data_IF_239635714664
#
_entry.id   IF_239635714664
#
_cell.length_a   1.000
_cell.length_b   1.000
_cell.length_c   1.000
_cell.angle_alpha   90.00
_cell.angle_beta   90.00
_cell.angle_gamma   90.00
#
_symmetry.space_group_name_H-M   'P 1'
#
loop_
_entity.id
_entity.type
_entity.pdbx_description
1 polymer ?
#
# COMPACT_ATOMS: atom_id res chain seq x y z
N UNK A 1 19.36 11.28 -11.64
CA UNK A 1 19.57 10.49 -10.71
C UNK A 1 20.52 9.93 -11.66
N UNK A 2 21.72 9.33 -10.57
CA UNK A 2 22.43 8.37 -10.56
C UNK A 2 21.73 6.55 -10.87
N UNK A 3 22.01 6.31 -11.88
CA UNK A 3 21.36 4.73 -11.95
C UNK A 3 22.21 3.53 -11.71
N UNK A 4 21.70 3.39 -10.63
CA UNK A 4 22.94 1.64 -10.40
C UNK A 4 21.92 0.55 -10.97
N UNK A 5 22.83 -0.45 -10.64
CA UNK A 5 22.49 -1.60 -11.09
C UNK A 5 22.20 -2.77 -9.99
N UNK A 6 21.38 -4.18 -9.99
CA UNK A 6 21.24 -4.72 -8.96
C UNK A 6 22.48 -5.05 -7.89
N UNK A 7 23.02 -5.31 -8.18
CA UNK A 7 24.57 -5.93 -7.58
C UNK A 7 25.19 -4.59 -6.63
N UNK A 8 25.32 -3.11 -7.19
CA UNK A 8 25.00 -2.01 -6.37
C UNK A 8 24.21 -1.91 -5.55
N UNK A 9 22.60 -2.29 -5.55
CA UNK A 9 21.76 -2.19 -5.23
C UNK A 9 21.76 -2.94 -3.69
N UNK A 10 22.55 -4.47 -4.09
CA UNK A 10 22.22 -5.00 -2.96
C UNK A 10 23.72 -4.93 -2.06
N UNK A 11 24.59 -4.41 -2.33
CA UNK A 11 25.54 -3.81 -1.81
C UNK A 11 25.28 -2.52 -0.63
N UNK A 12 24.51 -1.33 -1.62
CA UNK A 12 24.18 -0.50 -0.63
C UNK A 12 22.74 -0.61 0.67
N UNK A 13 21.94 -1.55 0.37
CA UNK A 13 20.83 -1.87 1.13
C UNK A 13 21.02 -3.15 2.02
N UNK A 14 23.12 -3.61 2.22
CA UNK A 14 23.05 -3.98 3.30
C UNK A 14 23.00 -3.56 4.51
N UNK A 15 23.19 -2.33 4.86
CA UNK A 15 22.32 -1.74 6.46
C UNK A 15 21.00 -2.02 6.70
N UNK A 16 20.28 -2.31 5.97
CA UNK A 16 19.18 -2.52 6.50
C UNK A 16 18.78 -4.01 6.92
N UNK A 17 19.44 -4.82 6.34
CA UNK A 17 19.61 -6.40 7.06
C UNK A 17 19.64 -6.34 8.72
N UNK A 18 18.40 -6.56 9.27
CA UNK A 18 18.48 -7.07 10.63
C UNK A 18 17.73 -5.61 11.16
N UNK A 19 17.44 -4.63 10.65
CA UNK A 19 16.42 -3.88 10.74
C UNK A 19 15.15 -4.38 11.27
N UNK A 20 14.40 -4.08 12.43
CA UNK A 20 12.82 -4.28 13.49
C UNK A 20 11.96 -2.99 12.14
N UNK A 21 11.00 -3.76 12.04
CA UNK A 21 9.44 -2.56 11.64
C UNK A 21 9.39 -2.28 13.07
N UNK A 22 9.51 -1.40 12.99
CA UNK A 22 8.59 -0.61 14.40
C UNK A 22 7.50 0.20 14.23
N UNK A 23 7.19 0.45 12.73
CA UNK A 23 5.55 0.96 12.45
C UNK A 23 5.02 0.85 11.23
N UNK A 24 4.15 0.33 10.86
CA UNK A 24 3.90 0.24 9.27
C UNK A 24 2.64 1.38 9.58
N UNK A 25 2.25 1.87 8.45
CA UNK A 25 1.42 3.28 8.50
C UNK A 25 0.56 2.90 6.67
N UNK A 26 -0.30 3.36 6.33
CA UNK A 26 -0.75 3.26 4.83
C UNK A 26 -1.60 5.04 4.70
N UNK A 27 -1.28 5.07 3.65
CA UNK A 27 -2.20 6.59 3.17
C UNK A 27 -2.76 6.55 1.78
N UNK A 28 -3.46 7.47 1.30
CA UNK A 28 -3.99 7.54 -0.07
C UNK A 28 -4.11 6.22 -0.92
N UNK A 29 -5.04 5.72 -1.86
CA UNK A 29 -4.75 4.92 -2.08
C UNK A 29 -4.45 3.57 -1.59
N UNK A 30 -3.47 2.78 -2.03
CA UNK A 30 -2.30 1.44 -1.71
C UNK A 30 -1.08 2.08 -1.26
N UNK A 31 -1.06 2.75 -1.43
CA UNK A 31 0.39 3.36 -0.51
C UNK A 31 0.53 2.64 0.44
N UNK A 32 1.40 2.18 1.38
CA UNK A 32 2.06 1.58 2.87
C UNK A 32 3.79 2.13 2.93
N UNK A 33 4.13 2.08 3.65
CA UNK A 33 5.20 2.74 5.11
C UNK A 33 5.26 1.71 5.64
N UNK A 34 6.92 1.46 5.80
CA UNK A 34 7.11 0.64 7.07
C UNK A 34 8.51 1.47 7.82
N UNK A 35 8.26 1.87 8.94
CA UNK A 35 9.30 2.71 9.16
C UNK A 35 10.01 1.58 10.20
N UNK A 36 11.45 1.53 10.24
CA UNK A 36 12.84 0.44 10.94
C UNK A 36 13.34 1.45 11.79
N UNK A 37 13.98 0.08 12.64
CA UNK A 37 14.63 1.01 14.31
C UNK A 37 15.81 1.11 13.80
N UNK A 38 16.06 2.35 13.54
CA UNK A 38 17.46 3.32 13.28
C UNK A 38 17.16 3.86 14.53
N UNK A 39 18.50 3.88 15.00
CA UNK A 39 19.01 5.38 15.94
C UNK A 39 18.91 6.43 15.69
N UNK A 40 18.53 6.52 14.33
CA UNK A 40 18.17 8.28 14.16
C UNK A 40 17.10 8.51 12.93
N UNK A 41 15.92 8.24 13.25
CA UNK A 41 14.65 8.09 12.26
C UNK A 41 15.18 7.63 11.22
N UNK A 42 16.20 7.08 10.72
CA UNK A 42 16.50 7.26 9.06
C UNK A 42 16.10 5.92 8.34
N UNK A 43 16.00 4.63 8.46
CA UNK A 43 15.47 3.55 7.91
C UNK A 43 13.48 3.84 7.57
N UNK A 44 13.59 3.74 6.57
CA UNK A 44 11.81 3.49 6.25
C UNK A 44 11.62 3.05 4.63
N UNK A 45 10.49 2.09 4.58
CA UNK A 45 10.29 1.63 3.34
C UNK A 45 9.28 2.05 2.66
N UNK A 46 8.92 2.41 1.15
CA UNK A 46 7.70 3.02 1.25
C UNK A 46 6.99 2.62 -0.31
N UNK A 47 6.10 2.01 -0.28
CA UNK A 47 5.71 1.30 -1.49
C UNK A 47 4.45 2.20 -2.13
N UNK A 48 3.98 2.90 -3.51
CA UNK A 48 3.25 3.78 -3.83
C UNK A 48 1.88 3.03 -4.47
N UNK A 49 2.19 1.93 -5.41
CA UNK A 49 1.01 1.41 -6.18
C UNK A 49 0.80 0.05 -5.48
N UNK A 50 0.86 -1.04 -6.55
CA UNK A 50 0.52 -2.16 -6.15
C UNK A 50 1.31 -2.86 -5.27
N UNK A 51 1.07 -3.56 -4.70
CA UNK A 51 1.70 -4.83 -3.36
C UNK A 51 1.41 -6.02 -3.17
N UNK A 52 1.95 -7.02 -2.64
CA UNK A 52 1.82 -7.82 -2.22
C UNK A 52 2.25 -8.21 -0.85
N UNK A 53 1.51 -9.10 0.34
CA UNK A 53 2.16 -9.35 1.21
C UNK A 53 1.88 -11.35 1.14
N UNK A 54 2.98 -11.69 1.46
CA UNK A 54 2.82 -13.48 1.22
C UNK A 54 3.61 -14.00 2.01
N UNK A 55 3.48 -15.72 2.17
CA UNK A 55 4.23 -16.53 3.04
C UNK A 55 4.37 -17.49 1.65
N UNK A 56 5.15 -18.62 2.09
CA UNK A 56 5.69 -19.66 1.45
C UNK A 56 3.99 -20.26 0.74
N UNK A 57 3.27 -20.44 0.60
CA UNK A 57 1.55 -20.63 0.77
C UNK A 57 0.93 -20.51 -0.23
N UNK A 58 0.26 -19.13 0.08
CA UNK A 58 -0.39 -18.01 -0.07
C UNK A 58 -0.11 -16.35 -0.17
N UNK A 59 -0.96 -15.76 -0.92
CA UNK A 59 -1.20 -14.27 -0.43
C UNK A 59 -1.71 -14.19 0.64
N UNK A 60 -1.02 -13.64 1.55
CA UNK A 60 -1.97 -13.11 3.22
C UNK A 60 -2.93 -11.91 2.69
N UNK A 61 -2.31 -10.56 1.58
CA UNK A 61 -2.69 -9.38 1.58
C UNK A 61 -2.44 -8.55 0.22
N UNK A 62 -2.81 -7.95 -0.35
CA UNK A 62 -2.33 -6.83 -1.08
C UNK A 62 -2.97 -5.73 -1.24
N UNK A 63 -2.38 -4.64 -2.15
CA UNK A 63 -2.69 -3.15 -2.45
C UNK A 63 -4.64 -2.97 -2.33
N UNK A 64 -4.83 -4.17 -3.57
CA UNK A 64 -6.71 -4.52 -3.74
C UNK A 64 -7.63 -4.76 -2.37
N UNK A 65 -6.72 -5.32 -1.64
CA UNK A 65 -7.96 -5.95 -0.48
C UNK A 65 -8.37 -4.88 -0.13
N UNK A 66 -9.47 -5.12 1.25
CA UNK A 66 -10.25 -4.44 1.94
C UNK A 66 -9.31 -3.37 2.86
N UNK A 67 -9.67 -2.27 3.86
CA UNK A 67 -9.00 -1.40 4.76
C UNK A 67 -8.65 -1.78 6.12
N UNK A 68 -9.72 -3.31 6.37
CA UNK A 68 -9.76 -3.58 7.67
C UNK A 68 -8.61 -4.93 7.29
N UNK A 69 -8.18 -5.46 6.05
CA UNK A 69 -7.35 -6.54 6.05
C UNK A 69 -6.48 -6.37 6.15
N UNK A 70 -6.04 -4.93 5.02
CA UNK A 70 -4.44 -4.51 4.96
C UNK A 70 -3.91 -3.92 6.39
N UNK A 71 -5.03 -2.87 6.93
CA UNK A 71 -4.16 -2.55 8.31
C UNK A 71 -4.10 -3.87 9.15
N UNK A 72 -5.20 -5.01 9.24
CA UNK A 72 -4.73 -6.07 10.45
C UNK A 72 -3.10 -6.85 9.51
N UNK A 73 -2.88 -6.68 8.35
CA UNK A 73 -2.11 -7.52 7.46
C UNK A 73 -0.72 -6.99 8.28
N UNK A 74 -0.64 -5.18 7.96
CA UNK A 74 0.46 -4.71 7.97
C UNK A 74 1.04 -4.68 9.59
N UNK A 75 0.12 -4.23 10.55
CA UNK A 75 -0.07 -4.42 11.87
C UNK A 75 1.28 -6.10 12.53
N UNK A 76 0.71 -7.43 11.60
CA UNK A 76 1.44 -8.24 11.79
C UNK A 76 3.19 -8.11 11.36
N UNK A 77 3.18 -6.81 10.33
CA UNK A 77 4.92 -6.91 10.28
C UNK A 77 5.56 -6.07 11.28
N UNK A 78 4.99 -5.28 12.53
CA UNK A 78 5.50 -4.81 13.35
C UNK A 78 6.23 -5.88 14.61
N UNK A 79 7.52 -5.60 14.51
CA UNK A 79 8.74 -6.45 15.28
C UNK A 79 9.30 -7.69 14.69
N UNK A 80 8.91 -7.55 13.07
CA UNK A 80 9.70 -8.26 12.75
C UNK A 80 10.86 -7.84 11.52
N UNK A 81 11.82 -8.29 11.43
CA UNK A 81 13.49 -7.93 11.05
C UNK A 81 13.55 -8.03 9.39
N UNK A 82 13.91 -6.98 8.84
CA UNK A 82 14.43 -7.19 7.77
C UNK A 82 15.39 -8.75 7.31
N UNK A 83 15.44 -9.70 6.64
CA UNK A 83 15.85 -10.52 6.80
C UNK A 83 16.38 -10.55 5.10
N UNK A 84 16.30 -9.94 4.21
CA UNK A 84 16.67 -10.03 3.16
C UNK A 84 16.27 -8.48 1.82
N UNK A 85 16.69 -8.23 1.01
CA UNK A 85 15.78 -7.26 0.13
C UNK A 85 16.60 -7.73 -1.41
N UNK A 86 15.48 -8.12 -2.31
CA UNK A 86 15.96 -8.78 -3.70
C UNK A 86 15.15 -7.57 -4.75
N UNK A 87 15.70 -7.12 -5.43
CA UNK A 87 15.34 -6.34 -6.67
C UNK A 87 15.12 -7.69 -8.08
N UNK A 88 13.75 -7.71 -8.33
CA UNK A 88 13.12 -8.53 -9.04
C UNK A 88 13.45 -7.99 -10.66
N UNK A 89 13.53 -8.93 -11.70
CA UNK A 89 13.45 -8.63 -13.41
C UNK A 89 12.48 -8.95 -14.45
N UNK A 90 11.92 -8.58 -15.13
CA UNK A 90 13.08 -7.06 -15.80
C UNK A 90 12.74 -5.73 -15.06
N UNK A 91 11.18 -5.82 -14.90
CA UNK A 91 11.17 -4.27 -14.25
C UNK A 91 11.90 -4.45 -12.71
N UNK A 92 12.07 -3.24 -12.34
CA UNK A 92 12.74 -2.93 -11.01
C UNK A 92 11.85 -3.16 -9.61
N UNK A 93 11.04 -4.20 -9.82
CA UNK A 93 10.22 -4.47 -8.38
C UNK A 93 11.33 -4.79 -7.45
N UNK A 94 10.67 -4.74 -6.17
CA UNK A 94 11.22 -5.15 -4.76
C UNK A 94 11.13 -6.14 -3.94
N UNK A 95 11.43 -7.25 -3.64
CA UNK A 95 10.80 -7.97 -2.85
C UNK A 95 11.71 -7.85 -1.25
N UNK A 96 11.17 -7.59 -0.16
CA UNK A 96 11.11 -7.17 1.17
C UNK A 96 10.89 -8.43 1.58
N UNK A 97 12.25 -9.43 2.35
CA UNK A 97 11.95 -11.02 2.83
C UNK A 97 12.33 -10.89 4.61
N UNK A 98 11.32 -10.66 5.31
CA UNK A 98 11.04 -10.62 6.59
C UNK A 98 11.73 -12.04 7.47
N UNK A 99 12.05 -11.41 8.63
CA UNK A 99 12.61 -12.85 9.47
C UNK A 99 11.55 -14.22 9.62
N UNK A 100 10.04 -13.72 9.40
CA UNK A 100 9.11 -15.12 9.97
C UNK A 100 9.17 -15.92 7.96
N UNK A 101 9.95 -15.61 7.00
CA UNK A 101 10.20 -15.67 5.76
C UNK A 101 8.66 -15.52 4.79
N UNK A 102 8.10 -14.42 5.25
CA UNK A 102 7.39 -13.46 4.58
C UNK A 102 7.85 -12.81 3.80
N UNK A 103 7.02 -11.94 2.45
CA UNK A 103 7.74 -11.50 1.31
C UNK A 103 6.60 -10.11 1.12
N UNK A 104 6.86 -8.90 1.28
CA UNK A 104 6.24 -8.23 1.24
C UNK A 104 7.06 -7.46 -0.57
N UNK A 105 6.02 -7.83 -1.61
CA UNK A 105 6.41 -7.50 -2.96
C UNK A 105 6.14 -6.04 -3.49
N UNK A 106 6.49 -5.29 -4.37
CA UNK A 106 6.26 -4.19 -5.51
C UNK A 106 5.76 -5.25 -6.48
N UNK A 107 4.63 -5.11 -6.60
CA UNK A 107 3.74 -5.48 -8.33
C UNK A 107 3.54 -4.86 -9.17
N UNK A 108 3.79 -4.13 -9.88
CA UNK A 108 2.96 -3.27 -10.76
C UNK A 108 1.87 -3.72 -11.38
N UNK A 109 0.18 -4.12 -11.50
CA UNK A 109 -0.63 -4.90 -12.59
C UNK A 109 -0.85 -4.31 -13.15
N UNK A 110 -0.96 -2.74 -13.84
CA UNK A 110 -1.36 -1.81 -14.33
C UNK A 110 0.14 -1.63 -15.92
N UNK A 111 -0.48 -0.86 -16.63
CA UNK A 111 0.94 -0.08 -17.36
C UNK A 111 1.73 0.51 -16.24
N UNK A 112 2.80 0.78 -16.27
CA UNK A 112 3.89 1.90 -15.87
C UNK A 112 4.67 1.12 -15.19
N UNK A 113 5.57 1.68 -14.61
CA UNK A 113 6.79 0.78 -13.93
C UNK A 113 6.53 1.07 -12.15
N UNK A 114 7.09 -0.24 -11.52
CA UNK A 114 7.16 -0.25 -10.31
C UNK A 114 7.74 1.21 -9.86
N UNK A 115 6.84 1.75 -8.29
CA UNK A 115 8.16 2.90 -7.66
C UNK A 115 7.86 2.28 -5.84
N UNK A 116 8.85 2.47 -6.09
CA UNK A 116 8.93 2.44 -4.25
C UNK A 116 10.46 2.90 -4.01
N UNK A 117 10.60 3.19 -2.63
CA UNK A 117 11.85 4.18 -1.86
C UNK A 117 11.76 3.38 -0.45
N UNK A 118 13.40 3.60 -0.39
CA UNK A 118 13.89 2.76 0.59
C UNK A 118 14.82 4.07 1.09
N UNK A 119 14.42 4.94 2.42
CA UNK A 119 15.76 5.76 2.89
C UNK A 119 16.54 4.93 3.77
N UNK A 120 17.75 5.08 3.77
CA UNK A 120 18.89 4.33 4.28
C UNK A 120 19.18 4.61 5.34
N UNK A 121 20.00 4.31 6.86
CA UNK A 121 20.37 4.82 8.05
C UNK A 121 21.07 5.91 7.51
N UNK A 122 21.99 6.20 6.62
CA UNK A 122 22.73 7.20 6.37
C UNK A 122 22.10 8.50 5.48
N UNK A 123 20.56 8.16 5.56
CA UNK A 123 19.79 8.79 5.10
C UNK A 123 19.62 9.26 3.48
N UNK A 124 20.27 8.64 2.71
CA UNK A 124 20.25 8.23 1.06
C UNK A 124 19.37 7.86 1.07
N UNK A 125 19.13 7.55 -0.56
CA UNK A 125 17.45 7.22 -0.72
C UNK A 125 18.08 6.50 -2.14
N UNK A 126 17.99 4.85 -2.17
CA UNK A 126 17.36 3.74 -3.19
C UNK A 126 15.63 3.81 -3.70
N UNK A 127 15.57 3.59 -4.44
CA UNK A 127 14.46 3.64 -5.39
C UNK A 127 14.32 2.63 -7.02
N UNK A 128 12.98 2.21 -7.11
CA UNK A 128 12.56 2.46 -8.29
C UNK A 128 11.58 3.53 -9.18
N UNK A 129 12.22 3.57 -10.06
CA UNK A 129 11.65 5.01 -11.01
C UNK A 129 11.73 4.66 -12.55
N UNK A 130 10.54 4.95 -13.04
CA UNK A 130 10.64 5.34 -14.37
C UNK A 130 11.25 3.86 -15.22
N UNK A 131 11.30 2.85 -14.27
CA UNK A 131 12.09 1.74 -14.41
C UNK A 131 13.27 1.04 -14.79
N UNK A 132 13.66 1.87 -13.52
CA UNK A 132 15.54 2.36 -13.43
C UNK A 132 15.16 1.79 -11.78
N UNK A 133 16.72 1.54 -11.50
CA UNK A 133 16.88 1.26 -9.91
C UNK A 133 17.79 3.41 -10.00
N UNK A 134 17.72 3.48 -8.84
CA UNK A 134 18.15 5.08 -8.23
C UNK A 134 18.62 4.73 -7.47
N UNK A 135 20.06 5.29 -6.65
CA UNK A 135 20.57 6.16 -5.81
C UNK A 135 20.89 7.32 -5.47
N UNK A 136 20.40 8.20 -4.32
CA UNK A 136 20.92 9.58 -4.29
C UNK A 136 21.08 9.72 -2.43
N UNK A 137 22.00 10.77 -2.54
CA UNK A 137 23.04 11.17 -1.21
C UNK A 137 22.20 11.88 -0.07
N UNK A 138 21.20 12.92 -0.80
CA UNK A 138 20.63 13.53 0.26
C UNK A 138 19.16 14.21 0.20
N UNK A 139 18.64 13.98 -1.27
CA UNK A 139 17.36 14.58 -1.30
C UNK A 139 16.89 13.34 -2.54
N UNK A 140 15.34 13.42 -1.70
CA UNK A 140 13.99 13.29 -2.88
C UNK A 140 14.36 15.15 -3.52
N UNK A 141 14.71 15.03 -5.18
CA UNK A 141 14.91 16.25 -5.58
C UNK A 141 13.44 16.75 -5.10
N UNK A 142 13.88 18.07 -5.31
CA UNK A 142 12.38 19.27 -5.10
C UNK A 142 11.35 18.68 -5.89
N UNK A 143 11.45 17.96 -7.34
CA UNK A 143 10.87 18.11 -8.60
C UNK A 143 10.32 16.42 -8.49
N UNK A 144 10.76 15.71 -7.28
CA UNK A 144 9.97 14.64 -6.96
C UNK A 144 9.50 14.76 -5.83
N UNK A 145 7.53 14.72 -6.38
CA UNK A 145 6.58 14.72 -5.41
C UNK A 145 6.83 12.82 -5.89
N UNK A 146 6.70 12.02 -5.04
CA UNK A 146 6.02 10.76 -5.03
C UNK A 146 4.76 10.69 -6.44
N UNK A 147 5.22 10.34 -7.30
CA UNK A 147 4.04 10.39 -8.34
C UNK A 147 3.48 11.96 -8.65
N UNK A 148 3.88 13.07 -9.37
CA UNK A 148 3.28 14.36 -9.33
C UNK A 148 2.01 14.51 -9.66
N UNK A 149 1.26 13.59 -9.65
CA UNK A 149 0.01 13.03 -9.71
C UNK A 149 -0.51 12.85 -7.80
N UNK A 150 0.24 12.39 -7.14
CA UNK A 150 -0.48 11.65 -5.99
C UNK A 150 -1.22 13.16 -5.45
N UNK A 151 -0.16 14.40 -5.44
CA UNK A 151 -1.00 15.40 -4.62
C UNK A 151 -2.70 15.80 -5.67
N UNK A 152 -3.00 15.61 -6.58
CA UNK A 152 -3.78 15.70 -7.56
C UNK A 152 -4.91 14.87 -7.56
N UNK A 153 -4.21 13.54 -7.22
CA UNK A 153 -5.13 12.07 -6.69
C UNK A 153 -5.63 12.00 -5.48
N UNK A 154 -5.17 12.30 -4.43
CA UNK A 154 -5.19 13.03 -3.13
C UNK A 154 -6.40 14.11 -2.91
N UNK A 155 -6.47 15.08 -3.83
CA UNK A 155 -7.17 16.25 -4.25
C UNK A 155 -8.64 15.88 -4.77
N UNK A 156 -8.71 15.33 -5.57
CA UNK A 156 -9.42 14.21 -6.27
C UNK A 156 -10.50 14.06 -5.84
N UNK A 157 -9.30 12.69 -5.33
CA UNK A 157 -10.50 11.34 -4.27
C UNK A 157 -11.02 12.38 -2.75
N UNK A 158 -10.54 13.66 -2.36
CA UNK A 158 -11.09 14.23 -1.35
C UNK A 158 -12.54 15.33 -1.95
N UNK A 159 -12.33 16.02 -3.09
CA UNK A 159 -13.43 16.32 -3.74
C UNK A 159 -14.22 15.45 -4.22
N UNK A 160 -14.03 14.37 -4.59
CA UNK A 160 -15.10 13.42 -4.81
C UNK A 160 -15.71 12.94 -3.37
N UNK A 161 -15.01 12.88 -2.08
CA UNK A 161 -15.93 12.49 -1.20
C UNK A 161 -16.31 13.95 -0.63
N UNK A 162 -16.25 14.66 -0.72
CA UNK A 162 -17.24 16.22 -0.04
C UNK A 162 -18.22 16.01 -1.32
N UNK A 163 -18.41 15.45 -2.81
CA UNK A 163 -19.33 15.36 -3.71
C UNK A 163 -20.24 14.47 -3.55
N UNK A 164 -19.84 13.19 -3.28
CA UNK A 164 -20.53 12.27 -3.68
C UNK A 164 -20.81 11.45 -1.88
N UNK A 165 -20.43 11.90 -0.44
CA UNK A 165 -20.22 11.16 0.26
C UNK A 165 -21.21 11.66 1.46
N UNK A 166 -22.71 11.11 1.67
CA UNK A 166 -23.40 11.94 2.67
C UNK A 166 -22.85 10.93 4.23
N UNK A 167 -22.28 11.95 4.91
CA UNK A 167 -21.99 11.56 6.59
C UNK A 167 -22.51 11.10 7.27
N UNK A 168 -24.12 11.74 6.54
CA UNK A 168 -25.15 10.91 7.61
C UNK A 168 -25.30 9.70 7.70
N UNK A 169 -25.00 8.92 6.59
CA UNK A 169 -25.20 7.70 6.39
C UNK A 169 -23.81 6.67 6.97
N UNK A 170 -22.68 7.39 7.88
CA UNK A 170 -21.58 7.06 8.74
C UNK A 170 -22.69 6.19 10.40
N UNK A 171 -22.79 5.09 10.40
CA UNK A 171 -23.17 4.65 11.76
C UNK A 171 -21.92 4.00 12.57
N UNK A 172 -21.66 3.96 13.68
CA UNK A 172 -20.73 2.89 14.29
C UNK A 172 -21.31 1.64 13.91
N UNK A 173 -19.96 0.62 13.73
CA UNK A 173 -20.25 -0.89 13.28
C UNK A 173 -20.26 -1.14 12.09
N UNK A 174 -20.85 -1.88 11.31
CA UNK A 174 -21.11 -2.22 9.95
C UNK A 174 -20.10 -0.89 8.62
N UNK A 175 -19.63 -1.51 7.75
CA UNK A 175 -19.31 -0.89 7.07
C UNK A 175 -19.52 -1.66 5.68
N UNK A 176 -19.72 -0.67 4.42
CA UNK A 176 -19.55 -1.31 3.36
C UNK A 176 -18.44 -1.92 2.67
N UNK A 177 -17.29 -1.16 3.14
CA UNK A 177 -15.88 -2.36 2.37
C UNK A 177 -16.01 -3.63 3.09
N UNK A 178 -16.55 -3.56 4.27
CA UNK A 178 -16.51 -5.25 4.93
C UNK A 178 -17.68 -6.24 5.01
N UNK A 179 -18.32 -5.41 3.63
CA UNK A 179 -19.68 -6.40 3.10
C UNK A 179 -19.51 -7.13 1.98
N UNK A 180 -19.69 -8.71 2.23
CA UNK A 180 -19.92 -9.50 1.05
C UNK A 180 -20.56 -8.80 -0.64
N UNK A 181 -21.08 -7.93 -0.05
CA UNK A 181 -22.01 -7.48 -1.21
C UNK A 181 -21.37 -6.37 -2.22
N UNK A 182 -20.54 -5.58 -1.18
CA UNK A 182 -19.61 -4.35 -1.86
C UNK A 182 -18.51 -5.06 -2.96
N UNK A 183 -19.00 -4.48 -3.63
CA UNK A 183 -17.59 -4.94 -4.92
C UNK A 183 -16.82 -3.19 -4.92
N UNK A 184 -15.56 -3.28 -5.02
CA UNK A 184 -14.79 -2.29 -5.16
C UNK A 184 -14.86 -1.38 -6.56
N UNK A 185 -14.95 -0.05 -7.13
CA UNK A 185 -15.05 0.48 -8.05
C UNK A 185 -13.35 0.54 -8.50
N UNK A 186 -12.93 -0.36 -9.78
CA UNK A 186 -11.53 0.01 -10.16
C UNK A 186 -11.69 0.77 -11.16
N UNK A 187 -11.23 2.29 -10.91
CA UNK A 187 -11.70 3.55 -11.58
C UNK A 187 -9.80 4.76 -11.25
N UNK A 188 -10.08 6.04 -11.54
CA UNK A 188 -9.39 6.34 -10.95
C UNK A 188 -9.80 7.46 -9.69
N UNK A 189 -9.05 8.07 -9.16
CA UNK A 189 -8.71 8.80 -8.26
C UNK A 189 -9.69 8.97 -7.33
N UNK A 190 -11.14 9.45 -8.00
CA UNK A 190 -12.44 9.90 -7.38
C UNK A 190 -12.85 8.26 -6.76
N UNK A 191 -12.53 7.55 -7.18
CA UNK A 191 -12.96 6.12 -7.22
C UNK A 191 -12.57 5.64 -6.01
N UNK A 192 -11.49 6.02 -5.38
CA UNK A 192 -10.60 5.03 -4.50
C UNK A 192 -11.39 4.11 -3.35
N UNK A 193 -12.45 5.15 -2.57
CA UNK A 193 -13.20 4.89 -1.64
C UNK A 193 -14.50 4.65 -1.84
N UNK A 194 -14.71 4.12 -3.33
CA UNK A 194 -16.42 4.08 -3.80
C UNK A 194 -16.23 2.32 -3.92
N UNK A 195 -16.91 2.12 -4.07
CA UNK A 195 -17.95 0.81 -4.60
C UNK A 195 -19.41 0.52 -4.94
N UNK A 196 -19.77 -0.82 -5.50
CA UNK A 196 -21.33 -0.86 -6.16
C UNK A 196 -21.79 -1.93 -4.80
N UNK A 197 -22.73 -1.53 -4.59
CA UNK A 197 -23.37 -2.70 -3.76
C UNK A 197 -24.41 -3.69 -4.96
N UNK A 198 -24.01 -4.51 -4.33
CA UNK A 198 -24.66 -5.54 -5.36
C UNK A 198 -25.78 -6.84 -4.41
N UNK A 199 -26.24 -6.54 -3.29
CA UNK A 199 -27.29 -6.90 -2.64
C UNK A 199 -28.72 -6.43 -2.68
N UNK A 200 -29.31 -7.39 -3.37
CA UNK A 200 -30.62 -7.10 -4.27
C UNK A 200 -31.61 -6.37 -3.18
N UNK A 201 -31.43 -6.52 -1.91
CA UNK A 201 -32.36 -6.43 -0.88
C UNK A 201 -32.18 -5.14 -0.63
N UNK A 202 -30.54 -4.64 -0.51
CA UNK A 202 -30.30 -3.44 0.37
C UNK A 202 -30.96 -1.93 -0.33
N UNK A 203 -31.17 -1.12 0.22
CA UNK A 203 -31.29 0.30 -0.70
C UNK A 203 -30.32 0.77 -1.48
N UNK A 204 -29.34 0.25 -1.55
CA UNK A 204 -28.11 0.61 -2.10
C UNK A 204 -27.95 -0.24 -3.34
N UNK A 205 -29.04 -1.21 -3.84
CA UNK A 205 -28.75 -2.40 -5.25
C UNK A 205 -28.27 -1.45 -6.28
N UNK A 206 -27.67 -1.76 -6.99
CA UNK A 206 -27.27 -1.20 -8.37
C UNK A 206 -26.38 0.12 -7.82
N UNK A 207 -26.28 0.77 -6.73
CA UNK A 207 -26.05 2.02 -6.62
C UNK A 207 -24.13 2.02 -6.40
N UNK A 208 -23.88 3.16 -6.25
CA UNK A 208 -22.37 3.76 -6.05
C UNK A 208 -22.83 3.76 -4.82
N UNK A 209 -22.02 3.22 -3.61
CA UNK A 209 -21.68 3.54 -1.90
C UNK A 209 -20.33 4.12 -2.06
N UNK A 210 -20.27 4.62 -0.88
CA UNK A 210 -18.89 4.97 -0.28
C UNK A 210 -18.61 3.81 0.93
N UNK A 211 -17.01 3.42 0.52
CA UNK A 211 -16.91 2.16 1.87
C UNK A 211 -17.24 2.50 3.21
N UNK A 212 -17.34 3.56 3.66
CA UNK A 212 -17.80 3.84 5.06
C UNK A 212 -19.50 4.09 5.25
N UNK A 213 -20.05 3.57 3.99
CA UNK A 213 -21.14 3.38 4.64
C UNK A 213 -22.19 2.70 5.01
N UNK A 214 -23.11 2.54 5.71
CA UNK A 214 -23.61 1.08 6.04
C UNK A 214 -25.04 0.95 5.45
N UNK A 215 -25.57 -0.10 6.04
CA UNK A 215 -27.04 -0.72 5.88
C UNK A 215 -27.35 -1.87 6.51
N UNK A 216 -28.67 -2.23 6.85
CA UNK A 216 -29.57 -3.28 7.83
C UNK A 216 -28.94 -4.29 7.08
N UNK A 217 -28.67 -4.40 5.21
CA UNK A 217 -28.29 -5.86 4.74
C UNK A 217 -27.33 -6.32 5.04
N UNK A 218 -26.33 -5.56 6.09
CA UNK A 218 -24.73 -6.18 5.75
C UNK A 218 -24.91 -7.27 5.97
N UNK A 219 -23.59 -8.06 5.08
CA UNK A 219 -23.13 -9.69 5.72
C UNK A 219 -21.58 -9.19 5.15
N UNK A 220 -21.10 -9.79 6.64
CA UNK A 220 -19.41 -9.67 6.48
C UNK A 220 -19.01 -10.61 5.57
N UNK A 221 -18.20 -10.04 5.01
CA UNK A 221 -17.30 -10.52 4.00
C UNK A 221 -16.13 -11.73 4.42
N UNK A 222 -15.87 -11.57 5.52
CA UNK A 222 -14.78 -12.26 5.98
C UNK A 222 -15.80 -13.04 7.09
N UNK A 223 -16.71 -14.57 7.36
CA UNK A 223 -16.82 -14.74 8.27
C UNK A 223 -16.08 -14.73 9.32
N UNK A 224 -16.03 -14.53 10.98
CA UNK A 224 -15.42 -14.59 12.14
C UNK A 224 -15.48 -16.23 12.22
N UNK A 225 -14.06 -16.81 12.17
CA UNK A 225 -14.74 -18.35 12.39
C UNK A 225 -15.05 -18.35 13.83
N UNK A 226 -16.18 -19.07 14.43
CA UNK A 226 -16.60 -19.75 15.15
C UNK A 226 -16.03 -19.80 16.31
#
# INVERSE_FOLDING_TARGET
MPTIDPAEFARISQPLLGLTVMRTSNSFGSAIFLDLDTADDGGAISFYWDWRLEDDTEILCGSSNSRPDISSALQTLIGLKIAGLVVEKPLPDITIILSNGWRLRSMSLISGNPEWHITLPDQSILGGRLGKLIHTLNQIPDDYHPDPLADRFRDISIAAEKRWFDRSAIAPGNKCQDCLFFVRLNGPAAFLWYGACACADSPFDRKVVHQASHCDQFFPANPVPP
#
